data_IF_885893887107
#
_entry.id   IF_885893887107
#
_cell.length_a   1.000
_cell.length_b   1.000
_cell.length_c   1.000
_cell.angle_alpha   90.00
_cell.angle_beta   90.00
_cell.angle_gamma   90.00
#
_symmetry.space_group_name_H-M   'P 1'
#
loop_
_entity.id
_entity.type
_entity.pdbx_description
1 polymer ?
#
# COMPACT_ATOMS: atom_id res chain seq x y z
N UNK A 1 -19.09 -0.63 -16.87
CA UNK A 1 -20.22 -2.03 -15.99
C UNK A 1 -18.76 -2.26 -14.36
N UNK A 2 -19.85 -1.63 -13.51
CA UNK A 2 -19.21 -1.19 -12.25
C UNK A 2 -19.06 -3.28 -11.41
N UNK A 3 -17.92 -4.15 -11.54
CA UNK A 3 -17.68 -5.29 -11.64
C UNK A 3 -17.69 -5.81 -10.07
N UNK A 4 -17.47 -4.90 -9.16
CA UNK A 4 -16.36 -5.17 -8.14
C UNK A 4 -18.01 -4.59 -7.08
N UNK A 5 -18.75 -3.48 -6.83
CA UNK A 5 -19.45 -2.45 -6.17
C UNK A 5 -18.42 -1.60 -5.32
N UNK A 6 -17.28 -1.34 -5.96
CA UNK A 6 -16.55 -0.51 -4.64
C UNK A 6 -16.85 0.77 -5.08
N UNK A 7 -17.39 1.63 -4.06
CA UNK A 7 -17.40 3.15 -3.82
C UNK A 7 -15.99 4.11 -3.20
N UNK A 8 -15.77 4.83 -4.52
CA UNK A 8 -14.83 5.62 -3.86
C UNK A 8 -14.54 6.20 -2.17
N UNK A 9 -15.99 7.03 -2.16
CA UNK A 9 -16.43 7.28 -0.47
C UNK A 9 -16.12 6.43 0.53
N UNK A 10 -16.19 4.97 0.47
CA UNK A 10 -16.13 3.77 0.94
C UNK A 10 -14.93 3.23 1.29
N UNK A 11 -14.05 3.51 0.09
CA UNK A 11 -12.49 2.85 -0.33
C UNK A 11 -11.60 4.30 0.78
N UNK A 12 -12.38 5.34 1.37
CA UNK A 12 -11.23 6.56 2.26
C UNK A 12 -11.25 5.19 3.33
N UNK A 13 -12.73 5.23 3.79
CA UNK A 13 -13.14 4.76 5.02
C UNK A 13 -12.18 3.40 5.23
N UNK A 14 -11.64 2.72 4.87
CA UNK A 14 -11.45 1.25 4.34
C UNK A 14 -12.18 0.14 4.15
N UNK A 15 -13.32 0.76 4.06
CA UNK A 15 -14.33 -0.12 4.35
C UNK A 15 -14.60 -1.37 3.08
N UNK A 16 -14.12 -1.06 1.92
CA UNK A 16 -14.29 -1.99 0.68
C UNK A 16 -12.96 -2.73 0.06
N UNK A 17 -12.01 -2.15 0.24
CA UNK A 17 -10.36 -2.57 0.15
C UNK A 17 -9.41 -2.37 1.54
N UNK A 18 -8.99 -3.94 2.24
CA UNK A 18 -8.37 -4.26 2.94
C UNK A 18 -6.86 -4.31 2.39
N UNK A 19 -5.86 -3.56 3.24
CA UNK A 19 -4.31 -3.55 2.63
C UNK A 19 -3.47 -4.49 3.98
N UNK A 20 -2.78 -5.53 3.61
CA UNK A 20 -2.09 -6.03 4.47
C UNK A 20 -0.78 -6.60 4.17
N UNK A 21 0.51 -6.20 4.97
CA UNK A 21 1.89 -7.02 4.38
C UNK A 21 1.68 -8.06 4.89
N UNK A 22 0.76 -9.09 5.37
CA UNK A 22 0.94 -10.16 6.40
C UNK A 22 0.28 -11.05 5.28
N UNK A 23 0.40 -12.20 4.38
CA UNK A 23 -0.21 -12.96 3.62
C UNK A 23 -0.82 -13.93 4.68
N UNK A 24 -0.58 -14.33 5.29
CA UNK A 24 -1.41 -15.48 5.92
C UNK A 24 -2.06 -14.94 6.96
N UNK A 25 -2.28 -14.24 7.35
CA UNK A 25 -3.12 -13.55 7.99
C UNK A 25 -4.68 -13.24 7.28
N UNK A 26 -4.02 -12.69 5.83
CA UNK A 26 -5.10 -12.06 4.83
C UNK A 26 -5.87 -13.32 4.42
N UNK A 27 -4.82 -14.69 4.22
CA UNK A 27 -5.62 -16.05 3.95
C UNK A 27 -6.57 -16.39 5.01
N UNK A 28 -6.52 -16.64 6.17
CA UNK A 28 -6.69 -16.67 7.25
C UNK A 28 -8.46 -15.83 7.51
N UNK A 29 -8.30 -14.63 7.43
CA UNK A 29 -9.21 -13.88 7.35
C UNK A 29 -10.32 -13.46 6.26
N UNK A 30 -10.06 -14.08 4.98
CA UNK A 30 -10.64 -14.25 3.90
C UNK A 30 -12.13 -15.32 3.94
N UNK A 31 -13.03 -14.19 3.69
CA UNK A 31 -14.64 -14.69 3.54
C UNK A 31 -14.89 -15.26 2.72
N UNK A 32 -15.93 -15.73 1.98
CA UNK A 32 -16.52 -16.64 0.75
C UNK A 32 -16.48 -15.38 0.14
N UNK A 33 -17.33 -14.40 -0.10
CA UNK A 33 -17.64 -13.31 -0.55
C UNK A 33 -16.69 -12.46 -1.10
N UNK A 34 -15.48 -12.05 -0.63
CA UNK A 34 -14.29 -11.46 -0.57
C UNK A 34 -13.28 -12.39 -1.68
N UNK A 35 -12.34 -11.42 -2.46
CA UNK A 35 -10.84 -11.69 -3.49
C UNK A 35 -10.12 -11.26 -2.59
N UNK A 36 -9.21 -11.74 -2.48
CA UNK A 36 -7.95 -11.57 -2.13
C UNK A 36 -6.38 -11.58 -3.58
N UNK A 37 -5.81 -10.79 -3.93
CA UNK A 37 -4.96 -10.42 -4.58
C UNK A 37 -3.78 -10.14 -3.99
N UNK A 38 -2.38 -11.31 -4.20
CA UNK A 38 -1.17 -11.05 -4.09
C UNK A 38 -0.07 -9.99 -4.59
N UNK A 39 0.16 -9.42 -4.63
CA UNK A 39 0.91 -7.95 -5.15
C UNK A 39 2.56 -8.28 -5.50
N UNK A 40 3.40 -8.64 -5.84
CA UNK A 40 4.73 -8.75 -6.20
C UNK A 40 5.48 -7.40 -5.43
N UNK A 41 6.47 -7.86 -4.39
CA UNK A 41 6.60 -6.66 -4.04
C UNK A 41 7.37 -5.15 -4.36
N UNK A 42 7.29 -4.53 -4.12
CA UNK A 42 8.21 -3.39 -4.82
C UNK A 42 9.61 -3.30 -4.49
N UNK A 43 10.11 -3.42 -5.63
CA UNK A 43 11.91 -3.43 -4.81
C UNK A 43 11.95 -1.53 -4.81
N UNK A 44 13.19 -1.47 -3.68
CA UNK A 44 13.54 0.26 -3.24
C UNK A 44 13.91 0.90 -4.75
N UNK A 45 15.26 -0.18 -5.63
CA UNK A 45 15.43 0.63 -6.97
C UNK A 45 13.75 1.47 -7.86
N UNK A 46 13.13 1.35 -7.66
CA UNK A 46 11.83 1.35 -8.54
C UNK A 46 11.08 2.31 -7.81
N UNK A 47 11.08 2.53 -5.87
CA UNK A 47 10.46 3.47 -5.50
C UNK A 47 11.52 4.69 -5.74
N UNK A 48 12.99 4.95 -5.48
CA UNK A 48 13.93 5.46 -6.05
C UNK A 48 14.06 6.58 -7.54
N UNK A 49 13.56 4.88 -8.46
CA UNK A 49 12.80 5.85 -9.72
C UNK A 49 11.91 6.25 -10.33
N UNK A 50 10.71 6.31 -9.18
CA UNK A 50 10.11 7.14 -8.75
C UNK A 50 10.15 8.32 -8.81
N UNK A 51 10.84 8.41 -7.62
CA UNK A 51 11.14 9.55 -6.93
C UNK A 51 11.83 10.77 -7.58
N UNK A 52 13.01 10.00 -8.00
CA UNK A 52 14.12 10.86 -9.06
C UNK A 52 13.14 11.39 -10.45
N UNK A 53 12.20 10.38 -10.39
CA UNK A 53 11.21 11.44 -11.63
C UNK A 53 10.26 12.70 -11.22
N UNK A 54 10.61 12.81 -10.13
CA UNK A 54 9.59 14.00 -9.30
C UNK A 54 8.10 13.19 -9.36
N UNK A 55 7.79 12.04 -9.48
CA UNK A 55 6.65 11.36 -9.16
C UNK A 55 6.37 11.04 -7.68
N UNK A 56 4.63 10.59 -7.51
CA UNK A 56 4.64 10.13 -6.54
C UNK A 56 4.45 8.77 -6.47
N UNK A 57 4.43 7.63 -5.64
CA UNK A 57 4.31 6.44 -5.87
C UNK A 57 2.04 6.28 -5.14
N UNK A 58 1.40 5.49 -6.19
CA UNK A 58 0.23 5.17 -5.56
C UNK A 58 0.13 4.65 -4.16
N UNK A 59 -1.52 5.22 -3.46
CA UNK A 59 -1.72 4.92 -1.90
C UNK A 59 -1.35 3.69 -1.65
N UNK A 60 -0.29 2.86 -0.78
CA UNK A 60 -0.53 1.84 -0.16
C UNK A 60 0.61 0.88 -0.86
N UNK A 61 0.99 1.29 -2.03
CA UNK A 61 2.11 0.38 -2.93
C UNK A 61 3.20 0.05 -2.33
N UNK A 62 3.48 0.36 -1.57
CA UNK A 62 4.57 -0.23 -0.63
C UNK A 62 4.48 -0.13 0.91
N UNK A 63 5.59 -1.48 1.53
CA UNK A 63 5.35 -1.12 2.72
C UNK A 63 6.85 -1.30 3.40
N UNK A 64 7.56 -0.52 4.24
CA UNK A 64 8.44 -0.59 4.76
C UNK A 64 8.42 -0.91 6.10
N UNK A 65 9.68 -1.90 6.91
CA UNK A 65 9.64 -2.83 7.61
C UNK A 65 11.25 -2.56 8.46
N UNK A 66 11.24 -2.20 9.71
CA UNK A 66 10.18 -1.47 10.68
C UNK A 66 10.01 -0.23 9.87
N UNK A 67 8.53 0.43 10.03
CA UNK A 67 8.08 1.54 9.62
C UNK A 67 9.30 2.66 9.83
N UNK A 68 10.08 3.59 8.91
CA UNK A 68 11.17 4.31 9.29
C UNK A 68 10.22 5.17 9.61
N UNK A 69 11.06 5.52 11.12
CA UNK A 69 10.92 6.52 12.05
C UNK A 69 10.72 7.73 11.25
N UNK A 70 9.61 8.35 10.99
CA UNK A 70 9.82 9.93 10.72
C UNK A 70 10.36 10.77 11.13
N UNK A 71 10.92 12.06 11.21
CA UNK A 71 11.33 13.01 11.83
C UNK A 71 12.61 12.63 13.12
N UNK A 72 13.50 11.85 13.31
CA UNK A 72 14.16 11.72 13.78
C UNK A 72 15.96 12.14 12.87
N UNK A 73 16.20 12.65 11.75
CA UNK A 73 16.72 13.13 11.12
C UNK A 73 16.22 13.81 9.88
N UNK A 74 16.58 15.23 9.95
CA UNK A 74 16.46 16.30 8.94
C UNK A 74 17.69 16.53 9.24
N UNK A 75 18.86 16.17 8.14
CA UNK A 75 19.54 16.90 7.60
C UNK A 75 18.98 18.31 7.03
N UNK A 76 19.05 19.44 8.06
CA UNK A 76 18.97 20.88 7.63
C UNK A 76 20.14 21.72 7.25
N UNK A 77 21.46 20.90 6.69
CA UNK A 77 22.46 21.21 6.24
C UNK A 77 22.25 21.16 4.40
N UNK A 78 22.26 21.99 3.43
CA UNK A 78 22.24 21.91 2.20
C UNK A 78 21.75 23.71 2.01
#
# INVERSE_FOLDING_TARGET
KKALGIDPHRLEAGRDIIFTADSEKAVKNLKKDEMLFFMHPTPVKQVLAVADAGLSMPHKSTFFYPKILTGMVLNVEQ
#
